data_IF_170010860062
#
_entry.id   IF_170010860062
#
_cell.length_a   1.000
_cell.length_b   1.000
_cell.length_c   1.000
_cell.angle_alpha   90.00
_cell.angle_beta   90.00
_cell.angle_gamma   90.00
#
_symmetry.space_group_name_H-M   'P 1'
#
loop_
_entity.id
_entity.type
_entity.pdbx_description
1 polymer ?
#
# COMPACT_ATOMS: atom_id res chain seq x y z
N UNK A 1 3.65 -21.45 -31.77
CA UNK A 1 4.10 -21.57 -30.66
C UNK A 1 4.72 -20.89 -29.64
N UNK A 2 5.32 -19.42 -29.85
CA UNK A 2 6.15 -18.56 -29.34
C UNK A 2 5.41 -17.50 -28.93
N UNK A 3 3.91 -17.08 -29.60
CA UNK A 3 3.30 -16.23 -28.90
C UNK A 3 2.35 -17.33 -27.41
N UNK A 4 2.38 -18.35 -27.32
CA UNK A 4 1.29 -18.70 -26.35
C UNK A 4 2.46 -19.21 -25.58
N UNK A 5 3.79 -19.06 -25.47
CA UNK A 5 4.72 -19.52 -24.48
C UNK A 5 4.90 -17.91 -24.26
N UNK A 6 4.79 -16.93 -24.18
CA UNK A 6 4.52 -15.53 -23.97
C UNK A 6 3.54 -15.39 -23.08
N UNK A 7 2.49 -15.25 -23.75
CA UNK A 7 1.08 -15.63 -22.54
C UNK A 7 0.78 -16.54 -21.23
N UNK A 8 1.59 -17.50 -21.31
CA UNK A 8 1.93 -18.38 -20.07
C UNK A 8 2.63 -17.67 -19.09
N UNK A 9 3.71 -16.97 -19.66
CA UNK A 9 4.53 -16.19 -19.02
C UNK A 9 4.14 -14.95 -18.53
N UNK A 10 3.75 -14.38 -19.10
CA UNK A 10 2.60 -13.09 -18.62
C UNK A 10 1.67 -13.45 -17.46
N UNK A 11 1.13 -14.65 -17.56
CA UNK A 11 -0.09 -14.70 -16.79
C UNK A 11 0.68 -15.51 -15.37
N UNK A 12 1.50 -16.19 -15.62
CA UNK A 12 2.46 -16.36 -14.44
C UNK A 12 2.92 -15.82 -13.35
N UNK A 13 3.71 -14.93 -14.23
CA UNK A 13 4.30 -13.28 -13.63
C UNK A 13 3.07 -12.43 -12.94
N UNK A 14 2.03 -12.53 -13.67
CA UNK A 14 0.36 -11.65 -12.84
C UNK A 14 0.24 -12.50 -11.69
N UNK A 15 0.40 -13.53 -11.66
CA UNK A 15 -0.33 -14.52 -10.73
C UNK A 15 0.88 -14.50 -9.35
N UNK A 16 2.47 -14.59 -9.96
CA UNK A 16 3.13 -14.60 -8.43
C UNK A 16 2.76 -12.81 -8.07
N UNK A 17 2.88 -11.73 -8.94
CA UNK A 17 3.01 -10.44 -8.24
C UNK A 17 1.69 -10.56 -7.31
N UNK A 18 0.27 -10.73 -7.81
CA UNK A 18 -0.46 -10.46 -7.48
C UNK A 18 -0.45 -11.23 -6.02
N UNK A 19 0.04 -12.52 -5.89
CA UNK A 19 0.26 -13.36 -4.88
C UNK A 19 0.65 -12.64 -3.27
N UNK A 20 2.19 -12.11 -3.94
CA UNK A 20 2.94 -10.98 -3.33
C UNK A 20 2.31 -9.90 -2.43
N UNK A 21 1.50 -9.17 -3.43
CA UNK A 21 0.74 -7.99 -2.58
C UNK A 21 -0.18 -8.86 -1.80
N UNK A 22 -0.99 -9.29 -2.28
CA UNK A 22 -2.04 -10.27 -1.48
C UNK A 22 -1.22 -10.84 -0.07
N UNK A 23 -0.28 -11.16 0.26
CA UNK A 23 0.47 -11.65 1.17
C UNK A 23 0.74 -10.19 2.05
N UNK A 24 1.01 -9.48 1.17
CA UNK A 24 2.00 -8.16 1.76
C UNK A 24 0.90 -7.83 3.10
N UNK A 25 -0.26 -7.19 1.87
CA UNK A 25 -1.93 -6.67 2.28
C UNK A 25 -2.75 -7.69 3.30
N UNK A 26 -2.62 -8.58 3.35
CA UNK A 26 -3.43 -9.70 4.40
C UNK A 26 -2.81 -9.57 5.59
N UNK A 27 -1.43 -9.37 5.31
CA UNK A 27 -0.42 -9.40 7.05
C UNK A 27 -0.48 -7.79 7.71
N UNK A 28 -1.11 -6.94 6.92
CA UNK A 28 -1.49 -5.22 7.18
C UNK A 28 -2.64 -5.34 7.67
N UNK A 29 -3.78 -6.02 7.47
CA UNK A 29 -4.96 -6.31 7.58
C UNK A 29 -5.29 -6.97 8.87
N UNK A 30 -4.30 -7.91 8.92
CA UNK A 30 -4.66 -9.22 10.47
C UNK A 30 -3.74 -7.87 11.60
N UNK A 31 -2.94 -7.25 11.13
CA UNK A 31 -2.04 -6.80 12.49
C UNK A 31 -3.22 -5.52 12.65
N UNK A 32 -4.03 -5.17 11.94
CA UNK A 32 -5.11 -4.17 12.72
C UNK A 32 -6.42 -4.59 13.34
N UNK A 33 -5.38 -4.65 15.03
CA UNK A 33 -6.31 -5.41 16.00
C UNK A 33 -7.30 -4.95 16.55
N UNK A 34 -7.76 -3.45 16.23
CA UNK A 34 -8.66 -2.74 16.48
C UNK A 34 -10.04 -3.12 15.79
N UNK A 35 -10.20 -3.64 14.57
CA UNK A 35 -10.89 -4.13 13.63
C UNK A 35 -12.29 -4.97 14.50
N UNK A 36 -13.59 -4.26 14.45
CA UNK A 36 -15.49 -5.07 14.66
C UNK A 36 -15.05 -6.14 13.39
N UNK A 37 -15.47 -7.30 14.00
CA UNK A 37 -15.87 -8.24 12.68
C UNK A 37 -16.50 -8.06 11.59
N UNK A 38 -17.58 -6.97 11.76
CA UNK A 38 -18.30 -5.93 10.28
C UNK A 38 -17.05 -5.99 9.40
N UNK A 39 -16.53 -4.92 10.14
CA UNK A 39 -15.69 -4.25 9.47
C UNK A 39 -14.54 -5.08 8.70
N UNK A 40 -14.30 -5.84 9.57
CA UNK A 40 -13.55 -7.10 9.31
C UNK A 40 -13.72 -7.92 7.73
N UNK A 41 -15.29 -8.04 7.43
CA UNK A 41 -15.56 -8.42 6.31
C UNK A 41 -15.58 -7.41 4.85
N UNK A 42 -15.30 -6.00 5.08
CA UNK A 42 -16.03 -5.53 4.37
C UNK A 42 -13.88 -5.28 3.73
N UNK A 43 -13.36 -5.11 4.80
CA UNK A 43 -12.08 -4.74 4.38
C UNK A 43 -11.24 -6.16 3.59
N UNK A 44 -11.54 -7.05 3.93
CA UNK A 44 -11.32 -8.22 3.51
C UNK A 44 -12.18 -8.46 1.72
N UNK A 45 -13.69 -8.10 1.40
CA UNK A 45 -14.15 -7.83 0.23
C UNK A 45 -13.06 -6.83 -0.63
N UNK A 46 -12.72 -5.81 0.51
CA UNK A 46 -11.68 -4.72 -0.45
C UNK A 46 -10.51 -5.61 -1.17
N UNK A 47 -9.75 -5.75 0.23
CA UNK A 47 -8.47 -6.90 -0.07
C UNK A 47 -8.15 -7.63 -1.49
N UNK A 48 -9.83 -8.04 -1.81
CA UNK A 48 -9.73 -9.18 -2.67
C UNK A 48 -10.20 -8.27 -4.27
N UNK A 49 -10.66 -7.67 -3.90
CA UNK A 49 -10.70 -6.59 -5.23
C UNK A 49 -9.66 -5.84 -5.85
N UNK A 50 -8.89 -5.56 -4.36
CA UNK A 50 -7.78 -4.74 -4.82
C UNK A 50 -6.26 -5.48 -5.06
N UNK A 51 -7.13 -6.52 -5.32
CA UNK A 51 -5.79 -7.74 -5.38
C UNK A 51 -5.83 -8.17 -7.15
N UNK A 52 -7.35 -8.41 -7.15
CA UNK A 52 -8.02 -8.21 -8.73
C UNK A 52 -7.28 -7.10 -9.45
N UNK A 53 -7.51 -5.87 -8.68
CA UNK A 53 -7.45 -4.77 -9.51
C UNK A 53 -5.73 -4.25 -9.60
N UNK A 54 -5.22 -5.01 -9.22
CA UNK A 54 -3.30 -4.87 -8.39
C UNK A 54 -3.35 -3.75 -9.65
N UNK A 55 -3.07 -4.00 -11.49
CA UNK A 55 -2.33 -3.37 -12.07
C UNK A 55 -2.97 -1.65 -12.39
N UNK A 56 -4.24 -1.90 -11.61
CA UNK A 56 -4.71 -0.67 -11.61
C UNK A 56 -4.58 0.31 -10.02
N UNK A 57 -4.82 -0.45 -9.30
CA UNK A 57 -4.35 -0.06 -7.79
C UNK A 57 -3.30 0.55 -7.08
N UNK A 58 -2.07 -0.24 -7.66
CA UNK A 58 -1.28 -0.51 -7.15
C UNK A 58 0.21 1.08 -8.05
N UNK A 59 -0.65 1.38 -9.28
CA UNK A 59 0.15 3.00 -9.94
C UNK A 59 -0.97 3.87 -8.97
N UNK A 60 -2.16 3.42 -8.63
CA UNK A 60 -2.89 4.67 -7.97
C UNK A 60 -2.42 4.92 -6.80
N UNK A 61 -2.19 3.76 -6.20
CA UNK A 61 -1.57 4.31 -4.32
C UNK A 61 -0.47 4.70 -4.51
N UNK A 62 0.57 4.97 -5.26
CA UNK A 62 1.92 5.05 -5.67
C UNK A 62 1.81 6.71 -6.07
N UNK A 63 0.36 7.20 -7.06
CA UNK A 63 0.43 8.14 -7.56
C UNK A 63 -0.74 8.95 -5.71
N UNK A 64 -1.28 8.58 -5.17
CA UNK A 64 -1.86 9.07 -4.12
C UNK A 64 -0.51 9.52 -2.70
N UNK A 65 0.27 8.30 -2.91
CA UNK A 65 1.31 8.49 -2.04
C UNK A 65 2.54 9.54 -2.43
N UNK A 66 2.41 9.60 -3.66
CA UNK A 66 3.33 10.94 -4.26
C UNK A 66 3.17 11.91 -3.83
N UNK A 67 1.23 12.34 -4.32
CA UNK A 67 0.59 12.96 -3.90
C UNK A 67 1.13 13.83 -2.27
N UNK A 68 0.31 12.46 -1.76
CA UNK A 68 0.49 12.75 -0.07
C UNK A 68 2.10 13.38 0.07
N UNK A 69 2.91 12.79 -0.46
CA UNK A 69 4.55 13.39 0.05
C UNK A 69 5.20 14.52 -0.21
N UNK A 70 4.32 15.04 -1.65
CA UNK A 70 4.90 16.75 -1.94
C UNK A 70 4.38 17.16 -1.07
N UNK A 71 2.74 17.12 -0.49
CA UNK A 71 1.77 18.15 0.10
C UNK A 71 2.34 18.43 1.43
N UNK A 72 3.26 17.24 2.10
CA UNK A 72 3.77 17.09 3.67
C UNK A 72 4.93 17.13 3.86
N UNK A 73 5.98 16.83 2.76
CA UNK A 73 6.98 17.55 2.76
C UNK A 73 7.50 18.83 3.44
N UNK A 74 7.09 19.67 3.24
CA UNK A 74 6.91 21.44 4.00
C UNK A 74 6.88 20.91 5.40
N UNK A 75 5.69 20.17 5.74
CA UNK A 75 5.46 19.98 6.99
C UNK A 75 6.58 19.30 7.92
N UNK A 76 7.02 18.30 7.01
CA UNK A 76 8.13 17.18 7.34
C UNK A 76 9.36 17.99 7.70
N UNK A 77 10.12 18.62 6.47
CA UNK A 77 11.23 19.37 6.57
C UNK A 77 11.15 20.22 7.53
N UNK A 78 10.22 21.35 7.77
CA UNK A 78 9.96 22.51 9.29
C UNK A 78 10.13 21.37 10.57
N UNK A 79 9.30 20.31 10.75
CA UNK A 79 9.48 19.64 11.61
C UNK A 79 10.96 19.01 12.15
N UNK A 80 11.55 18.50 10.98
CA UNK A 80 13.10 18.69 10.95
C UNK A 80 14.07 19.25 11.26
N UNK A 81 13.40 20.45 10.54
CA UNK A 81 14.39 21.81 10.91
C UNK A 81 14.27 22.78 12.25
N UNK A 82 12.67 22.05 12.74
CA UNK A 82 12.53 23.16 14.03
C UNK A 82 13.05 22.50 14.97
N UNK A 83 14.29 23.54 15.64
CA UNK A 83 15.70 23.53 16.40
C UNK A 83 14.91 23.26 17.54
N UNK A 84 14.88 21.68 18.21
CA UNK A 84 14.42 21.29 19.60
C UNK A 84 14.70 22.53 20.68
N UNK A 85 14.59 23.43 20.57
CA UNK A 85 14.10 24.37 22.09
C UNK A 85 13.66 23.05 22.83
N UNK A 86 14.61 22.35 23.80
CA UNK A 86 13.88 22.26 25.41
C UNK A 86 13.53 23.53 26.04
N UNK A 87 12.37 23.18 26.83
CA UNK A 87 12.12 24.49 27.48
C UNK A 87 13.26 24.15 28.62
N UNK A 88 13.89 25.48 28.59
CA UNK A 88 15.22 26.25 29.29
C UNK A 88 14.33 25.92 30.56
N UNK A 89 15.45 25.79 31.59
CA UNK A 89 15.26 25.53 32.87
C UNK A 89 15.51 27.19 33.46
N UNK A 90 14.31 26.99 34.06
CA UNK A 90 14.06 28.19 35.20
C UNK A 90 13.39 27.73 36.66
#
# INVERSE_FOLDING_TARGET
MVQILFTHILIIVYLVMAYCIFNEWIVFFLADEDMNSKQRLHSTIILVIATILWPIVVPFAYLELLKFHKKHKEIIDLLINVPRVGPHEE
#
